data_IF_455136969853
#
_entry.id   IF_455136969853
#
_cell.length_a   1.000
_cell.length_b   1.000
_cell.length_c   1.000
_cell.angle_alpha   90.00
_cell.angle_beta   90.00
_cell.angle_gamma   90.00
#
_symmetry.space_group_name_H-M   'P 1'
#
loop_
_entity.id
_entity.type
_entity.pdbx_description
1 polymer ?
#
# COMPACT_ATOMS: atom_id res chain seq x y z
N UNK A 1 18.29 18.46 7.83
CA UNK A 1 17.08 19.25 7.95
C UNK A 1 16.33 19.92 6.97
N UNK A 2 16.05 20.60 6.30
CA UNK A 2 14.95 21.10 5.60
C UNK A 2 14.22 19.89 4.64
N UNK A 3 15.18 19.41 3.39
CA UNK A 3 14.75 18.56 3.08
C UNK A 3 14.56 17.30 4.18
N UNK A 4 15.02 16.90 4.42
CA UNK A 4 14.52 15.86 5.80
C UNK A 4 12.88 16.06 5.77
N UNK A 5 12.27 16.96 6.39
CA UNK A 5 11.42 17.57 7.11
C UNK A 5 10.15 17.79 5.70
N UNK A 6 10.61 18.13 4.76
CA UNK A 6 10.14 18.28 3.48
C UNK A 6 9.71 16.54 2.94
N UNK A 7 10.77 15.81 2.91
CA UNK A 7 10.12 14.40 2.50
C UNK A 7 8.88 13.79 3.71
N UNK A 8 9.22 14.21 5.14
CA UNK A 8 8.37 13.39 5.92
C UNK A 8 6.62 14.01 6.03
N UNK A 9 7.28 15.71 5.83
CA UNK A 9 5.63 15.52 5.42
C UNK A 9 5.07 15.37 3.73
N UNK A 10 5.67 15.22 2.74
CA UNK A 10 5.14 14.43 1.35
C UNK A 10 4.51 12.91 1.73
N UNK A 11 5.71 12.30 2.73
CA UNK A 11 5.15 11.38 2.99
C UNK A 11 4.23 11.32 3.65
N UNK A 12 3.64 12.21 5.09
CA UNK A 12 2.48 12.29 5.67
C UNK A 12 1.28 12.01 4.45
N UNK A 13 1.21 13.11 3.76
CA UNK A 13 0.44 13.50 2.86
C UNK A 13 0.28 12.08 1.53
N UNK A 14 1.45 11.20 1.52
CA UNK A 14 0.83 10.70 0.33
C UNK A 14 0.21 9.49 0.83
N UNK A 15 0.74 9.26 2.55
CA UNK A 15 0.16 8.09 3.00
C UNK A 15 -1.83 8.77 3.40
N UNK A 16 -1.71 9.77 3.35
CA UNK A 16 -3.47 10.34 3.36
C UNK A 16 -3.89 10.36 2.05
N UNK A 17 -3.28 10.54 0.84
CA UNK A 17 -3.89 9.88 -0.15
C UNK A 17 -4.02 8.44 -0.59
N UNK A 18 -3.47 7.53 0.32
CA UNK A 18 -3.78 6.07 0.32
C UNK A 18 -4.54 5.04 1.12
N UNK A 19 -4.65 6.30 2.09
CA UNK A 19 -5.86 6.11 3.31
C UNK A 19 -7.43 5.83 3.28
N UNK A 20 -7.82 6.40 2.62
CA UNK A 20 -9.10 6.07 1.92
C UNK A 20 -8.88 4.81 1.25
N UNK A 21 -8.23 3.91 0.68
CA UNK A 21 -8.59 2.81 -0.52
C UNK A 21 -7.48 1.96 0.36
N UNK A 22 -6.81 2.28 0.99
CA UNK A 22 -5.57 1.32 1.35
C UNK A 22 -5.03 1.44 2.46
N UNK A 23 -5.61 2.23 3.64
CA UNK A 23 -5.52 2.20 4.97
C UNK A 23 -5.21 0.90 5.85
N UNK A 24 -6.11 0.27 5.82
CA UNK A 24 -6.56 -0.65 5.90
C UNK A 24 -5.77 -1.84 5.57
N UNK A 25 -4.68 -1.80 4.83
CA UNK A 25 -3.44 -2.54 3.95
C UNK A 25 -2.58 -2.16 5.04
N UNK A 26 -2.45 -0.76 4.98
CA UNK A 26 -1.35 0.24 5.33
C UNK A 26 -0.85 -0.41 7.00
N UNK A 27 -2.65 0.02 7.86
CA UNK A 27 -2.44 -0.30 9.16
C UNK A 27 -1.98 -1.63 9.85
N UNK A 28 -2.39 -2.61 8.94
CA UNK A 28 -2.25 -4.19 9.09
C UNK A 28 -0.99 -4.52 9.13
N UNK A 29 -0.19 -4.02 8.12
CA UNK A 29 1.02 -3.90 7.77
C UNK A 29 2.25 -3.72 8.90
N UNK A 30 1.70 -2.09 9.36
CA UNK A 30 2.44 -1.57 10.80
C UNK A 30 1.88 -2.17 11.93
N UNK A 31 0.60 -2.55 11.90
CA UNK A 31 0.37 -3.57 13.24
C UNK A 31 1.33 -5.03 13.49
N UNK A 32 1.28 -5.63 12.23
CA UNK A 32 2.23 -6.84 12.22
C UNK A 32 3.46 -6.75 12.00
N UNK A 33 4.04 -5.32 11.75
CA UNK A 33 5.59 -5.18 12.16
C UNK A 33 6.10 -5.14 13.19
N UNK A 34 5.03 -4.37 13.93
CA UNK A 34 5.62 -4.07 15.36
C UNK A 34 5.35 -5.31 16.37
N UNK A 35 4.54 -6.21 15.65
CA UNK A 35 4.49 -7.48 16.67
C UNK A 35 6.14 -8.89 15.88
N UNK A 36 6.52 -8.19 14.92
CA UNK A 36 7.44 -9.11 14.63
C UNK A 36 8.88 -8.13 15.53
N UNK A 37 9.03 -7.09 15.41
CA UNK A 37 10.09 -6.41 15.92
C UNK A 37 10.34 -6.66 17.51
N UNK A 38 8.93 -6.89 17.94
CA UNK A 38 9.02 -7.47 19.35
C UNK A 38 9.08 -8.73 19.88
N UNK A 39 8.95 -9.47 18.85
CA UNK A 39 9.68 -10.65 18.93
C UNK A 39 8.16 -12.03 18.88
N UNK A 40 6.82 -11.57 18.78
CA UNK A 40 5.56 -11.86 19.48
C UNK A 40 5.24 -12.13 18.01
N UNK A 41 5.33 -13.19 16.82
CA UNK A 41 5.01 -13.67 15.75
C UNK A 41 4.23 -14.23 16.05
N UNK A 42 3.99 -15.12 17.15
CA UNK A 42 2.66 -15.93 17.22
C UNK A 42 1.64 -15.24 17.79
N UNK A 43 1.57 -14.02 18.16
CA UNK A 43 0.21 -13.19 18.06
C UNK A 43 -0.48 -12.63 17.02
N UNK A 44 0.49 -12.80 15.37
CA UNK A 44 -0.01 -12.51 14.26
C UNK A 44 -1.13 -13.95 14.09
N UNK A 45 -1.59 -15.01 14.74
CA UNK A 45 -2.35 -15.37 14.18
C UNK A 45 -3.70 -14.76 14.45
N UNK A 46 -4.01 -14.49 15.26
CA UNK A 46 -4.42 -13.58 15.75
C UNK A 46 -5.83 -12.43 14.54
N UNK A 47 -4.87 -12.31 13.72
CA UNK A 47 -5.25 -10.79 12.46
C UNK A 47 -5.14 -11.64 11.22
N UNK A 48 -5.75 -13.19 11.30
CA UNK A 48 -5.89 -13.98 10.30
C UNK A 48 -7.47 -13.76 9.65
N UNK A 49 -8.37 -13.25 10.31
CA UNK A 49 -9.31 -12.44 9.31
C UNK A 49 -9.92 -11.31 9.43
N UNK A 50 -8.55 -9.98 9.63
CA UNK A 50 -8.46 -8.89 9.13
C UNK A 50 -7.55 -9.37 7.57
N UNK A 51 -6.76 -9.66 7.93
CA UNK A 51 -5.72 -10.31 6.20
C UNK A 51 -6.27 -11.13 5.56
N UNK A 52 -7.62 -11.96 5.62
CA UNK A 52 -8.84 -12.22 4.83
C UNK A 52 -9.19 -11.13 3.99
N UNK A 53 -9.99 -10.65 4.76
CA UNK A 53 -10.88 -9.24 4.20
C UNK A 53 -10.06 -8.24 3.73
N UNK A 54 -8.80 -7.90 3.90
CA UNK A 54 -7.95 -7.05 3.15
C UNK A 54 -7.70 -7.62 1.75
N UNK A 55 -7.13 -8.89 1.57
CA UNK A 55 -6.88 -9.74 0.95
C UNK A 55 -8.15 -9.54 -0.39
N UNK A 56 -9.26 -9.68 -0.05
CA UNK A 56 -10.29 -9.71 -0.43
C UNK A 56 -10.45 -8.35 -1.27
N UNK A 57 -10.77 -7.28 -0.32
CA UNK A 57 -10.86 -5.67 -0.43
C UNK A 57 -10.20 -4.84 -1.64
N UNK A 58 -8.59 -5.68 -1.25
CA UNK A 58 -7.95 -4.99 -1.99
C UNK A 58 -8.11 -5.64 -3.87
N UNK A 59 -8.46 -7.35 -3.31
CA UNK A 59 -8.25 -7.71 -5.19
C UNK A 59 -9.34 -7.63 -6.22
N UNK A 60 -10.54 -6.91 -5.08
CA UNK A 60 -11.98 -6.33 -6.23
C UNK A 60 -11.27 -5.08 -6.55
N UNK A 61 -11.19 -4.18 -5.60
CA UNK A 61 -11.20 -2.61 -5.74
C UNK A 61 -9.83 -1.74 -5.89
N UNK A 62 -8.90 -2.60 -6.27
CA UNK A 62 -7.21 -1.86 -6.26
C UNK A 62 -7.49 -0.95 -7.29
N UNK A 63 -7.75 -1.56 -8.76
CA UNK A 63 -7.29 -1.00 -9.83
C UNK A 63 -8.57 0.21 -10.19
N UNK A 64 -9.68 0.28 -9.42
CA UNK A 64 -10.50 1.75 -9.38
C UNK A 64 -10.25 2.71 -8.75
N UNK A 65 -9.49 2.02 -7.30
CA UNK A 65 -9.02 2.80 -6.30
C UNK A 65 -7.30 3.83 -6.66
N UNK A 66 -6.46 3.02 -7.93
CA UNK A 66 -5.89 3.23 -8.14
C UNK A 66 -6.18 4.66 -9.64
N UNK A 67 -7.40 4.39 -9.94
CA UNK A 67 -7.68 5.66 -11.06
C UNK A 67 -8.36 6.80 -10.24
N UNK A 68 -9.42 6.17 -8.65
CA UNK A 68 -9.61 7.63 -7.59
C UNK A 68 -8.57 8.21 -7.40
N UNK A 69 -7.09 7.65 -7.09
CA UNK A 69 -5.88 8.59 -6.76
C UNK A 69 -5.53 9.38 -7.49
N UNK A 70 -5.47 8.85 -8.93
CA UNK A 70 -4.89 9.68 -9.85
C UNK A 70 -5.61 10.73 -10.45
N UNK A 71 -6.95 10.49 -10.00
CA UNK A 71 -8.41 11.75 -10.52
C UNK A 71 -7.87 12.66 -9.79
N UNK A 72 -7.74 12.51 -8.19
CA UNK A 72 -8.02 13.28 -6.99
C UNK A 72 -6.72 13.78 -6.65
N UNK A 73 -5.43 13.67 -7.10
CA UNK A 73 -4.03 14.15 -7.54
C UNK A 73 -4.23 15.39 -8.50
N UNK A 74 -4.88 15.10 -9.58
CA UNK A 74 -4.65 15.72 -10.79
C UNK A 74 -5.59 16.90 -10.21
N UNK A 75 -6.88 16.60 -10.02
CA UNK A 75 -8.47 17.74 -9.03
C UNK A 75 -7.32 18.61 -7.82
N UNK A 76 -6.69 18.05 -7.24
CA UNK A 76 -6.18 18.80 -5.81
C UNK A 76 -4.68 19.54 -6.08
N UNK A 77 -4.22 19.52 -7.74
CA UNK A 77 -2.64 19.88 -8.23
C UNK A 77 -3.28 20.68 -9.18
N UNK A 78 -3.16 21.77 -9.84
CA UNK A 78 -3.15 22.73 -10.97
C UNK A 78 -1.90 22.37 -11.52
N UNK A 79 -0.67 22.61 -10.99
CA UNK A 79 0.52 22.05 -11.58
C UNK A 79 0.79 20.49 -11.86
N UNK A 80 0.22 20.15 -13.20
CA UNK A 80 1.09 18.89 -13.40
C UNK A 80 1.79 18.17 -13.30
N UNK A 81 3.28 18.98 -13.26
CA UNK A 81 4.43 18.08 -12.77
C UNK A 81 4.86 17.82 -11.45
N UNK A 82 3.88 18.91 -10.46
CA UNK A 82 3.53 18.22 -9.47
C UNK A 82 2.99 17.03 -8.56
N UNK A 83 1.73 17.18 -8.92
CA UNK A 83 0.56 16.47 -9.21
C UNK A 83 1.00 15.54 -9.36
N UNK A 84 1.83 14.81 -10.68
CA UNK A 84 2.38 13.73 -11.37
C UNK A 84 3.46 13.20 -10.10
N UNK A 85 4.64 14.32 -9.69
CA UNK A 85 5.48 13.75 -8.50
C UNK A 85 4.49 13.19 -7.29
N UNK A 86 3.76 13.79 -6.92
CA UNK A 86 2.90 13.44 -5.69
C UNK A 86 2.34 11.87 -6.16
N UNK A 87 1.60 11.76 -6.91
CA UNK A 87 1.30 10.33 -7.85
C UNK A 87 2.20 9.40 -7.55
N UNK A 88 3.24 9.76 -8.11
CA UNK A 88 4.16 8.22 -8.59
C UNK A 88 4.87 8.40 -6.74
N UNK A 89 4.82 9.58 -5.75
CA UNK A 89 5.39 9.40 -4.22
C UNK A 89 4.43 8.10 -3.88
N UNK A 90 2.99 8.24 -4.35
CA UNK A 90 1.83 7.39 -3.23
C UNK A 90 1.76 6.09 -4.08
N UNK A 91 2.00 5.75 -5.49
CA UNK A 91 2.28 4.87 -6.35
C UNK A 91 3.44 3.89 -5.32
N UNK A 92 4.13 4.30 -5.54
CA UNK A 92 5.70 3.97 -4.78
C UNK A 92 5.59 3.27 -4.08
N UNK A 93 5.09 4.15 -3.05
CA UNK A 93 5.10 3.99 -1.14
C UNK A 93 3.84 2.65 -1.21
N UNK A 94 2.88 2.71 -1.92
CA UNK A 94 1.83 1.83 -2.40
C UNK A 94 2.52 0.14 -2.42
N UNK A 95 3.30 0.10 -3.69
CA UNK A 95 4.17 -1.00 -4.00
C UNK A 95 5.37 -1.24 -2.78
N UNK A 96 5.74 -0.59 -1.91
CA UNK A 96 6.48 -0.81 -0.80
C UNK A 96 5.91 -1.45 0.45
N UNK A 97 4.39 -0.70 0.73
CA UNK A 97 3.49 -1.86 1.94
C UNK A 97 2.98 -2.85 1.14
N UNK A 98 2.80 -3.00 0.09
CA UNK A 98 2.54 -4.36 -0.97
C UNK A 98 3.51 -5.35 -0.82
N UNK A 99 4.95 -4.59 -0.74
CA UNK A 99 5.91 -5.99 -0.65
C UNK A 99 6.27 -5.87 0.70
N UNK A 100 6.28 -5.55 1.71
CA UNK A 100 5.93 -5.60 3.19
C UNK A 100 4.93 -6.33 3.57
N UNK A 101 3.52 -6.54 2.92
CA UNK A 101 2.45 -7.19 3.11
C UNK A 101 2.92 -8.17 3.05
N UNK A 102 3.37 -9.11 1.89
CA UNK A 102 3.65 -10.01 1.38
C UNK A 102 4.63 -10.76 1.84
N UNK A 103 5.44 -9.67 2.32
CA UNK A 103 7.05 -10.91 3.28
C UNK A 103 6.26 -11.15 4.67
N UNK A 104 5.22 -10.96 5.20
CA UNK A 104 4.58 -10.74 6.53
C UNK A 104 3.45 -11.62 6.21
N UNK A 105 2.87 -11.95 5.26
CA UNK A 105 2.27 -13.07 5.08
C UNK A 105 2.96 -14.39 4.56
N UNK A 106 4.22 -14.26 4.37
CA UNK A 106 5.18 -15.26 4.57
C UNK A 106 6.14 -16.36 5.97
N UNK A 107 5.35 -15.54 6.80
CA UNK A 107 5.41 -15.71 7.90
C UNK A 107 5.26 -17.31 8.16
N UNK A 108 5.72 -17.94 9.38
CA UNK A 108 4.84 -19.50 8.84
C UNK A 108 3.93 -20.09 9.84
N UNK A 109 3.25 -18.42 10.53
CA UNK A 109 1.93 -18.52 11.21
C UNK A 109 0.86 -18.19 10.42
N UNK A 110 1.20 -17.84 8.93
CA UNK A 110 -0.16 -17.82 7.74
C UNK A 110 0.08 -18.71 6.75
N UNK A 111 0.99 -19.91 6.68
CA UNK A 111 1.28 -20.50 5.89
C UNK A 111 0.15 -21.13 5.43
N UNK A 112 -1.15 -21.80 6.16
CA UNK A 112 -1.82 -22.74 5.67
C UNK A 112 -3.05 -22.12 5.49
N UNK A 113 -2.90 -20.76 5.71
CA UNK A 113 -4.42 -19.39 4.93
C UNK A 113 -4.26 -19.92 3.44
N UNK A 114 -5.43 -20.17 3.03
CA UNK A 114 -5.65 -20.31 1.61
C UNK A 114 -6.25 -18.94 0.85
N UNK A 115 -6.35 -17.78 1.23
CA UNK A 115 -6.15 -16.30 1.14
C UNK A 115 -5.15 -15.90 0.27
N UNK A 116 -3.78 -16.84 0.88
CA UNK A 116 -2.78 -16.62 0.11
C UNK A 116 -2.53 -16.79 -1.26
N UNK A 117 -2.94 -17.56 -1.65
CA UNK A 117 -3.41 -18.07 -3.08
C UNK A 117 -3.94 -17.22 -3.73
N UNK A 118 -5.21 -16.41 -3.51
CA UNK A 118 -5.89 -14.91 -4.04
C UNK A 118 -4.81 -14.08 -4.34
N UNK A 119 -3.62 -13.61 -3.70
CA UNK A 119 -3.05 -12.63 -3.33
C UNK A 119 -2.93 -12.41 -5.22
N UNK A 120 -3.24 -10.47 -5.25
CA UNK A 120 -2.37 -10.63 -6.24
C UNK A 120 -1.17 -10.31 -6.73
N UNK A 121 -0.45 -11.08 -8.12
CA UNK A 121 0.33 -10.82 -8.14
C UNK A 121 1.57 -9.31 -8.14
N UNK A 122 2.55 -9.45 -7.67
CA UNK A 122 2.88 -8.04 -7.44
C UNK A 122 3.66 -6.99 -8.70
N UNK A 123 3.75 -8.24 -9.89
CA UNK A 123 3.71 -7.51 -11.28
C UNK A 123 3.06 -6.79 -11.95
N UNK A 124 1.41 -7.32 -11.80
CA UNK A 124 0.15 -6.84 -12.07
C UNK A 124 0.33 -5.43 -11.48
N UNK A 125 -0.11 -5.36 -10.55
CA UNK A 125 -0.01 -4.36 -9.37
C UNK A 125 1.01 -3.12 -10.23
N UNK A 126 1.99 -3.74 -10.22
CA UNK A 126 3.70 -2.83 -11.04
C UNK A 126 3.40 -2.52 -12.06
N UNK A 127 2.44 -3.38 -12.70
CA UNK A 127 2.40 -2.78 -14.42
C UNK A 127 1.26 -1.90 -14.77
N UNK A 128 0.00 -1.97 -13.47
CA UNK A 128 -1.03 -0.64 -13.39
C UNK A 128 -0.54 0.51 -13.25
N UNK A 129 0.24 0.37 -12.08
CA UNK A 129 1.16 1.63 -11.97
C UNK A 129 1.61 2.49 -12.58
N UNK A 130 2.72 1.19 -13.83
CA UNK A 130 3.27 2.04 -15.00
C UNK A 130 2.58 3.28 -15.72
N UNK A 131 1.39 2.43 -15.61
CA UNK A 131 0.35 3.25 -16.54
C UNK A 131 -0.07 4.38 -16.32
N UNK A 132 0.46 5.00 -15.01
CA UNK A 132 -0.04 6.40 -14.60
C UNK A 132 1.91 6.73 -14.26
N UNK A 133 2.82 6.95 -14.70
CA UNK A 133 4.21 7.13 -15.23
C UNK A 133 3.70 8.44 -16.12
N UNK A 134 4.89 9.58 -15.57
CA UNK A 134 4.58 10.61 -16.90
C UNK A 134 5.22 10.00 -18.28
N UNK A 135 4.43 10.17 -19.51
CA UNK A 135 5.11 10.31 -20.75
C UNK A 135 5.80 11.53 -21.13
N UNK A 136 7.28 12.04 -20.55
CA UNK A 136 7.87 13.05 -21.38
C UNK A 136 8.98 12.75 -22.14
#
# INVERSE_FOLDING_TARGET
MFRDLLSARTQEFVEEILAPHFGGLISWVKDCEVLLERGQADRLATEEKRVQQIVRGFNNDWKRALENINQEVMRAFTNFKNGTQILQGALTLLIQYYHRFQKILAQPVFRNLQIRHELINIHHVMVEVKKYRPTF
#
